data_IF_879923411721
#
_entry.id   IF_879923411721
#
_cell.length_a   1.000
_cell.length_b   1.000
_cell.length_c   1.000
_cell.angle_alpha   90.00
_cell.angle_beta   90.00
_cell.angle_gamma   90.00
#
_symmetry.space_group_name_H-M   'P 1'
#
loop_
_entity.id
_entity.type
_entity.pdbx_description
1 polymer ?
#
# COMPACT_ATOMS: atom_id res chain seq x y z
N UNK A 1 -26.19 -34.11 17.75
CA UNK A 1 -26.63 -32.82 17.04
C UNK A 1 -26.96 -33.02 15.63
N UNK A 2 -28.26 -32.19 15.17
CA UNK A 2 -28.57 -32.53 13.71
C UNK A 2 -27.90 -32.62 12.77
N UNK A 3 -27.25 -33.53 11.44
CA UNK A 3 -26.81 -33.21 10.24
C UNK A 3 -26.55 -31.97 9.69
N UNK A 4 -27.83 -32.10 9.58
CA UNK A 4 -28.50 -30.32 8.62
C UNK A 4 -27.91 -29.30 9.56
N UNK A 5 -28.25 -29.61 10.78
CA UNK A 5 -27.81 -28.26 11.86
C UNK A 5 -25.78 -28.50 11.91
N UNK A 6 -25.16 -29.11 11.72
CA UNK A 6 -23.94 -29.22 11.60
C UNK A 6 -23.60 -28.76 10.20
N UNK A 7 -24.07 -28.98 9.19
CA UNK A 7 -23.43 -28.58 7.40
C UNK A 7 -23.68 -27.18 7.21
N UNK A 8 -24.84 -26.13 7.91
CA UNK A 8 -25.78 -25.09 8.26
C UNK A 8 -24.21 -24.47 8.88
N UNK A 9 -23.70 -24.84 9.98
CA UNK A 9 -22.94 -23.68 10.90
C UNK A 9 -21.44 -24.35 9.99
N UNK A 10 -21.33 -25.35 9.34
CA UNK A 10 -20.23 -24.82 8.19
C UNK A 10 -20.34 -23.73 7.36
N UNK A 11 -21.21 -23.97 6.45
CA UNK A 11 -21.24 -23.21 4.77
C UNK A 11 -21.32 -21.81 5.95
N UNK A 12 -22.30 -21.14 6.98
CA UNK A 12 -22.19 -19.60 7.64
C UNK A 12 -20.85 -19.38 7.87
N UNK A 13 -20.23 -20.31 8.42
CA UNK A 13 -18.43 -20.06 9.14
C UNK A 13 -17.97 -19.74 8.10
N UNK A 14 -18.17 -20.96 6.64
CA UNK A 14 -17.16 -20.64 5.56
C UNK A 14 -17.54 -19.30 4.68
N UNK A 15 -18.98 -19.27 4.90
CA UNK A 15 -19.48 -17.55 4.43
C UNK A 15 -18.96 -16.34 5.23
N UNK A 16 -18.64 -16.43 6.16
CA UNK A 16 -18.25 -15.73 7.50
C UNK A 16 -16.54 -15.09 6.70
N UNK A 17 -15.33 -16.45 6.35
CA UNK A 17 -14.14 -16.62 6.16
C UNK A 17 -13.97 -15.98 4.51
N UNK A 18 -15.21 -16.17 3.72
CA UNK A 18 -15.06 -15.44 2.55
C UNK A 18 -15.34 -14.01 2.63
N UNK A 19 -16.49 -13.97 3.05
CA UNK A 19 -16.80 -11.87 3.31
C UNK A 19 -15.05 -11.41 4.43
N UNK A 20 -14.95 -12.27 5.61
CA UNK A 20 -13.61 -11.68 5.94
C UNK A 20 -12.00 -11.58 4.93
N UNK A 21 -12.13 -12.51 4.12
CA UNK A 21 -10.96 -12.40 3.11
C UNK A 21 -11.09 -10.99 2.31
N UNK A 22 -12.66 -10.79 2.05
CA UNK A 22 -13.01 -9.69 1.02
C UNK A 22 -12.59 -8.10 1.58
N UNK A 23 -12.94 -8.30 3.11
CA UNK A 23 -13.36 -7.03 3.41
C UNK A 23 -11.37 -6.63 4.15
N UNK A 24 -10.60 -7.81 4.29
CA UNK A 24 -8.95 -7.61 4.23
C UNK A 24 -8.62 -7.16 3.11
N UNK A 25 -8.74 -7.72 1.89
CA UNK A 25 -8.00 -7.54 0.28
C UNK A 25 -8.65 -5.64 0.44
N UNK A 26 -10.15 -5.30 1.02
CA UNK A 26 -10.61 -4.24 0.29
C UNK A 26 -9.77 -2.91 1.45
N UNK A 27 -9.71 -2.99 2.83
CA UNK A 27 -8.91 -2.49 3.53
C UNK A 27 -7.01 -2.48 2.84
N UNK A 28 -6.87 -3.37 2.67
CA UNK A 28 -5.34 -3.49 1.87
C UNK A 28 -5.06 -2.08 0.90
N UNK A 29 -6.02 -2.35 -0.49
CA UNK A 29 -6.40 -1.36 -1.09
C UNK A 29 -6.51 0.10 -0.69
N UNK A 30 -7.47 0.16 0.14
CA UNK A 30 -7.99 1.38 0.48
C UNK A 30 -6.68 2.29 1.02
N UNK A 31 -6.09 1.52 1.89
CA UNK A 31 -4.94 2.03 2.84
C UNK A 31 -3.83 2.08 1.63
N UNK A 32 -3.47 1.02 0.61
CA UNK A 32 -2.35 1.53 -0.14
C UNK A 32 -2.65 2.57 -0.85
N UNK A 33 -3.86 2.94 -1.28
CA UNK A 33 -4.36 4.04 -2.01
C UNK A 33 -4.09 5.53 -1.48
N UNK A 34 -4.39 5.62 -0.08
CA UNK A 34 -3.96 6.96 0.83
C UNK A 34 -2.31 6.71 0.87
N UNK A 35 -1.69 6.01 1.53
CA UNK A 35 -0.34 5.74 1.49
C UNK A 35 0.10 6.41 -0.14
N UNK A 36 -0.17 6.00 -1.30
CA UNK A 36 -0.09 6.46 -2.09
C UNK A 36 -0.51 8.15 -2.51
N UNK A 37 -1.67 8.36 -2.18
CA UNK A 37 -1.78 9.65 -2.56
C UNK A 37 -0.80 10.82 -1.12
N UNK A 38 -0.62 10.26 -0.32
CA UNK A 38 0.17 11.00 0.81
C UNK A 38 1.95 11.06 -0.18
N UNK A 39 1.84 9.65 -0.37
CA UNK A 39 3.83 9.55 -1.26
C UNK A 39 3.53 10.91 -2.96
N UNK A 40 2.38 10.70 -3.17
CA UNK A 40 2.80 11.80 -4.40
C UNK A 40 2.34 13.71 -3.74
N UNK A 41 1.58 13.47 -2.55
CA UNK A 41 1.51 14.85 -2.31
C UNK A 41 2.85 15.00 -1.25
N UNK A 42 3.69 14.25 -1.13
CA UNK A 42 5.31 14.49 -0.54
C UNK A 42 6.03 14.86 -2.01
N UNK A 43 5.86 13.75 -2.75
CA UNK A 43 7.12 14.56 -4.08
C UNK A 43 6.64 15.45 -4.18
N UNK A 44 5.27 16.21 -4.86
CA UNK A 44 5.22 17.52 -4.87
C UNK A 44 5.55 18.60 -4.45
N UNK A 45 5.43 18.59 -2.95
CA UNK A 45 6.35 19.65 -1.63
C UNK A 45 7.65 19.42 -2.14
N UNK A 46 7.77 18.65 -2.28
CA UNK A 46 9.73 17.95 -1.99
C UNK A 46 10.02 19.10 -3.65
N UNK A 47 9.58 19.00 -4.61
CA UNK A 47 9.22 19.50 -5.88
C UNK A 47 9.48 20.98 -6.13
N UNK A 48 8.64 21.75 -5.30
CA UNK A 48 8.14 22.82 -5.37
C UNK A 48 9.01 23.61 -4.11
N UNK A 49 10.06 23.03 -3.32
CA UNK A 49 10.34 23.71 -2.12
C UNK A 49 11.57 24.33 -3.40
N UNK A 50 12.39 24.98 -3.00
CA UNK A 50 13.33 25.85 -3.04
C UNK A 50 14.76 25.59 -2.62
N UNK A 51 14.86 24.92 -1.42
CA UNK A 51 15.88 24.73 -0.68
C UNK A 51 15.63 23.98 0.62
N UNK A 52 16.02 22.70 0.65
CA UNK A 52 15.81 22.42 2.27
C UNK A 52 17.17 21.90 2.72
N UNK A 53 17.16 22.61 3.98
CA UNK A 53 18.28 22.76 5.30
C UNK A 53 18.49 21.10 5.41
N UNK A 54 20.22 20.92 5.03
CA UNK A 54 20.66 19.81 5.78
C UNK A 54 19.59 19.16 6.72
N UNK A 55 19.42 19.83 8.39
CA UNK A 55 18.81 19.59 9.21
C UNK A 55 17.40 18.63 8.74
N UNK A 56 16.59 19.56 7.84
CA UNK A 56 15.35 19.35 7.38
C UNK A 56 15.08 18.01 6.34
N UNK A 57 16.56 17.66 5.55
CA UNK A 57 16.19 16.85 4.42
C UNK A 57 16.53 15.22 5.71
N UNK A 58 17.70 15.57 6.74
CA UNK A 58 17.67 14.02 7.65
C UNK A 58 16.31 13.96 8.27
N UNK A 59 15.75 14.98 9.42
CA UNK A 59 14.11 14.73 9.70
C UNK A 59 13.01 14.44 8.70
N UNK A 60 13.20 14.33 7.49
CA UNK A 60 12.38 14.43 6.53
C UNK A 60 12.65 12.87 6.33
N UNK A 61 14.20 12.17 5.86
CA UNK A 61 14.22 11.11 5.51
C UNK A 61 14.10 10.15 6.80
N UNK A 62 14.04 10.43 8.23
CA UNK A 62 13.83 9.62 8.98
C UNK A 62 11.99 9.59 9.01
N UNK A 63 11.53 10.87 8.74
CA UNK A 63 9.63 10.44 8.81
C UNK A 63 9.27 9.65 7.77
N UNK A 64 10.36 9.85 6.77
CA UNK A 64 9.53 8.95 5.67
C UNK A 64 10.13 7.23 5.79
N UNK A 65 10.77 7.35 6.55
CA UNK A 65 11.63 5.63 6.76
C UNK A 65 10.83 4.89 8.09
N UNK A 66 10.57 5.84 9.23
CA UNK A 66 9.19 5.70 10.00
C UNK A 66 7.94 5.22 8.84
N UNK A 67 7.23 6.21 8.65
CA UNK A 67 6.31 5.93 7.91
C UNK A 67 6.08 5.03 7.20
N UNK A 68 6.91 4.57 6.51
CA UNK A 68 7.25 3.16 5.37
C UNK A 68 7.33 1.92 6.22
N UNK A 69 8.26 1.96 7.33
CA UNK A 69 8.51 0.60 8.64
C UNK A 69 7.05 0.65 9.02
N UNK A 70 6.22 1.93 9.37
CA UNK A 70 5.16 1.04 10.37
C UNK A 70 3.88 0.44 9.07
N UNK A 71 3.95 1.35 7.89
CA UNK A 71 3.23 0.41 7.02
C UNK A 71 3.75 -1.08 6.83
N UNK A 72 4.68 -1.34 6.80
CA UNK A 72 5.16 -2.71 6.66
C UNK A 72 4.73 -3.22 7.40
N UNK A 73 4.76 -3.25 8.80
CA UNK A 73 4.75 -4.06 10.02
C UNK A 73 2.68 -4.14 9.85
N UNK A 74 1.57 -3.00 9.52
CA UNK A 74 0.60 -2.88 9.25
C UNK A 74 0.20 -4.19 8.06
N UNK A 75 1.04 -3.83 6.88
CA UNK A 75 1.08 -5.04 6.18
C UNK A 75 1.48 -6.52 6.29
N UNK A 76 2.12 -6.95 6.77
CA UNK A 76 3.04 -7.76 7.56
C UNK A 76 1.46 -8.81 8.38
N UNK A 77 0.89 -7.60 9.12
CA UNK A 77 -0.21 -8.24 9.80
C UNK A 77 -1.62 -8.25 9.24
N UNK A 78 -1.94 -7.83 8.00
CA UNK A 78 -2.74 -8.88 6.88
C UNK A 78 -2.33 -9.71 6.20
N UNK A 79 -1.17 -9.83 5.53
CA UNK A 79 -0.42 -10.80 5.19
C UNK A 79 -0.51 -12.26 6.14
N UNK A 80 -0.20 -11.90 7.51
CA UNK A 80 -0.48 -13.00 8.50
C UNK A 80 -2.20 -13.33 8.42
N UNK A 81 -2.84 -12.35 8.54
CA UNK A 81 -4.23 -12.25 9.02
C UNK A 81 -4.85 -13.10 7.93
N UNK A 82 -4.58 -12.96 6.47
CA UNK A 82 -5.20 -13.55 5.44
C UNK A 82 -4.63 -14.77 5.24
N UNK A 83 -3.15 -15.48 5.66
CA UNK A 83 -2.79 -16.63 5.68
C UNK A 83 -3.53 -17.58 6.53
N UNK A 84 -4.13 -16.90 7.82
CA UNK A 84 -4.87 -17.27 9.00
C UNK A 84 -6.15 -17.97 8.52
N UNK A 85 -6.50 -17.13 7.57
CA UNK A 85 -8.40 -17.00 7.28
C UNK A 85 -8.27 -17.65 6.66
N UNK A 86 -7.16 -18.08 5.16
CA UNK A 86 -7.20 -19.33 4.52
C UNK A 86 -7.14 -20.26 4.89
N UNK A 87 -6.00 -20.77 6.06
CA UNK A 87 -5.92 -21.96 6.67
C UNK A 87 -7.37 -22.15 7.64
N UNK A 88 -8.15 -21.14 7.72
CA UNK A 88 -9.48 -21.96 8.42
C UNK A 88 -10.49 -22.19 7.26
N UNK A 89 -10.57 -21.48 6.47
CA UNK A 89 -11.60 -21.24 4.86
C UNK A 89 -11.40 -23.18 4.24
N UNK A 90 -9.78 -23.23 4.38
CA UNK A 90 -9.89 -24.79 3.69
C UNK A 90 -10.09 -26.12 4.83
N UNK A 91 -10.50 -25.62 6.02
CA UNK A 91 -10.70 -26.43 7.37
C UNK A 91 -12.05 -26.86 6.78
N UNK A 92 -12.94 -25.44 6.38
CA UNK A 92 -13.93 -25.49 6.17
C UNK A 92 -14.10 -26.53 5.19
N UNK A 93 -14.21 -26.12 4.40
CA UNK A 93 -14.04 -26.92 2.78
C UNK A 93 -13.95 -28.39 3.24
N UNK A 94 -12.63 -28.40 3.50
CA UNK A 94 -12.34 -29.91 3.92
C UNK A 94 -13.46 -30.64 4.72
N UNK A 95 -13.88 -29.75 5.84
CA UNK A 95 -14.79 -30.38 6.61
C UNK A 95 -16.15 -30.95 5.73
N UNK A 96 -16.56 -29.99 4.70
CA UNK A 96 -17.52 -30.08 3.58
C UNK A 96 -17.28 -31.24 2.67
N UNK A 97 -15.87 -31.85 2.71
CA UNK A 97 -15.66 -32.47 1.33
C UNK A 97 -15.81 -31.90 0.39
N UNK A 98 -15.49 -30.47 -0.21
CA UNK A 98 -15.66 -29.55 -1.34
C UNK A 98 -14.57 -30.43 -2.16
N UNK A 99 -13.11 -30.86 -1.72
CA UNK A 99 -11.91 -31.52 -2.34
C UNK A 99 -12.36 -32.87 -2.56
N UNK A 100 -13.27 -33.58 -2.66
CA UNK A 100 -13.58 -34.88 -2.96
C UNK A 100 -14.17 -35.29 -4.48
N UNK A 101 -14.42 -36.32 -4.71
CA UNK A 101 -14.94 -36.47 -5.99
C UNK A 101 -16.09 -37.32 -5.91
N UNK A 102 -16.88 -37.25 -6.37
CA UNK A 102 -18.33 -37.85 -6.62
C UNK A 102 -19.09 -38.01 -4.90
N UNK A 103 -19.05 -36.72 -4.43
CA UNK A 103 -19.69 -36.11 -3.49
C UNK A 103 -21.03 -34.99 -3.75
N UNK A 104 -20.37 -34.00 -4.84
CA UNK A 104 -21.25 -32.89 -5.04
C UNK A 104 -21.22 -33.29 -6.57
N UNK A 105 -19.91 -33.78 -7.62
CA UNK A 105 -20.22 -33.98 -8.66
C UNK A 105 -19.50 -35.20 -9.23
N UNK A 106 -20.30 -36.15 -9.90
CA UNK A 106 -19.75 -37.08 -10.44
C UNK A 106 -18.91 -37.63 -10.47
N UNK A 107 -17.82 -37.04 -11.37
CA UNK A 107 -16.86 -37.33 -12.14
C UNK A 107 -15.40 -36.38 -11.61
N UNK A 108 -15.87 -35.25 -11.11
CA UNK A 108 -14.73 -34.35 -10.80
C UNK A 108 -14.82 -33.86 -8.80
N UNK A 109 -14.07 -33.16 -8.49
CA UNK A 109 -14.35 -31.79 -6.98
C UNK A 109 -14.80 -31.00 -7.79
N UNK A 110 -15.73 -30.52 -6.52
CA UNK A 110 -16.47 -29.08 -6.61
C UNK A 110 -15.39 -27.92 -6.43
N UNK A 111 -14.28 -28.72 -5.33
CA UNK A 111 -13.05 -27.22 -5.78
C UNK A 111 -11.67 -28.22 -6.30
N UNK A 112 -10.70 -27.61 -6.88
CA UNK A 112 -9.47 -28.19 -7.02
C UNK A 112 -8.84 -28.35 -6.22
N UNK A 113 -7.81 -29.61 -6.14
CA UNK A 113 -7.23 -30.29 -4.66
C UNK A 113 -5.98 -28.94 -4.97
N UNK A 114 -5.60 -28.62 -5.45
CA UNK A 114 -4.58 -27.42 -5.19
C UNK A 114 -4.72 -26.31 -4.25
N UNK A 115 -6.24 -26.06 -4.16
CA UNK A 115 -6.38 -25.01 -3.65
C UNK A 115 -6.88 -25.44 -2.15
N UNK A 116 -6.78 -26.63 -1.38
CA UNK A 116 -6.77 -27.24 -0.35
C UNK A 116 -5.57 -27.42 0.46
N UNK A 117 -4.24 -26.60 -0.51
CA UNK A 117 -3.43 -26.23 0.14
C UNK A 117 -3.04 -24.94 0.61
N UNK A 118 -2.00 -24.72 1.53
CA UNK A 118 -1.83 -23.06 2.06
C UNK A 118 -0.81 -22.81 1.11
N UNK A 119 -1.03 -22.48 -0.64
CA UNK A 119 0.06 -22.21 -1.09
C UNK A 119 0.07 -20.50 -1.24
N UNK A 120 1.23 -19.90 -1.55
CA UNK A 120 1.94 -18.95 -1.47
C UNK A 120 0.88 -17.49 -2.54
N UNK A 121 0.16 -18.01 -3.26
CA UNK A 121 -0.75 -17.29 -4.15
C UNK A 121 -1.62 -16.76 -3.88
N UNK A 122 -2.54 -16.66 -2.82
CA UNK A 122 -3.23 -15.64 -2.50
C UNK A 122 -2.36 -14.65 -1.72
N UNK A 123 -1.50 -14.61 -1.42
CA UNK A 123 -0.72 -13.59 -0.91
C UNK A 123 0.22 -12.44 -1.47
N UNK A 124 0.25 -13.11 -2.81
CA UNK A 124 1.08 -12.54 -4.16
C UNK A 124 1.10 -10.57 -3.98
N UNK A 125 -0.91 -10.85 -4.09
CA UNK A 125 -1.26 -9.40 -3.95
C UNK A 125 -0.75 -8.28 -2.80
N UNK A 126 -0.01 -8.96 -1.61
CA UNK A 126 0.35 -8.34 -0.66
C UNK A 126 1.61 -8.08 -1.15
N UNK A 127 2.26 -8.84 -1.74
CA UNK A 127 4.06 -8.92 -1.54
C UNK A 127 3.89 -7.67 -3.09
N UNK A 128 3.11 -7.86 -3.50
CA UNK A 128 3.21 -6.89 -5.08
C UNK A 128 3.48 -5.22 -4.53
N UNK A 129 2.16 -4.82 -3.34
CA UNK A 129 1.90 -4.04 -2.97
C UNK A 129 3.33 -3.79 -1.67
N UNK A 130 3.95 -4.59 -0.89
CA UNK A 130 5.50 -4.26 -0.56
C UNK A 130 5.98 -4.07 -1.38
N UNK A 131 6.59 -4.65 -2.49
CA UNK A 131 7.57 -3.58 -3.38
C UNK A 131 7.22 -2.31 -3.91
N UNK A 132 6.22 -2.12 -4.38
CA UNK A 132 5.34 -0.73 -4.59
C UNK A 132 5.74 0.34 -3.78
N UNK A 133 5.62 0.17 -2.29
CA UNK A 133 5.84 0.92 -1.60
C UNK A 133 7.12 1.03 -1.28
N UNK A 134 8.30 0.08 -1.24
CA UNK A 134 9.40 0.32 -1.31
C UNK A 134 9.46 0.87 -2.54
N UNK A 135 10.01 0.94 -3.19
CA UNK A 135 9.55 1.44 -4.58
C UNK A 135 9.93 3.42 -4.21
N UNK A 136 8.53 3.44 -4.26
CA UNK A 136 7.91 4.66 -3.32
C UNK A 136 8.71 5.46 -1.88
N UNK A 137 9.21 4.50 -1.29
CA UNK A 137 10.07 4.99 -0.38
C UNK A 137 11.40 5.63 -0.83
N UNK A 138 11.48 4.58 -1.47
CA UNK A 138 13.33 4.95 -1.86
C UNK A 138 13.22 6.06 -2.94
N UNK A 139 12.02 6.22 -4.02
CA UNK A 139 11.88 7.19 -4.79
C UNK A 139 12.00 8.49 -3.77
N UNK A 140 11.24 8.91 -2.92
CA UNK A 140 10.58 9.82 -2.12
C UNK A 140 12.48 9.97 -1.22
N UNK A 141 12.89 9.51 -0.81
CA UNK A 141 14.45 9.49 -0.21
C UNK A 141 15.17 10.11 -1.05
N UNK A 142 15.25 9.41 -2.58
CA UNK A 142 16.34 10.38 -3.18
C UNK A 142 16.12 11.57 -3.82
N UNK A 143 14.51 11.90 -3.90
CA UNK A 143 14.06 13.27 -4.31
C UNK A 143 14.34 14.22 -2.98
N UNK A 144 14.96 13.39 -1.47
CA UNK A 144 14.84 14.66 -0.51
C UNK A 144 16.08 15.14 -0.77
N UNK A 145 17.44 13.83 -1.12
CA UNK A 145 18.65 14.39 -1.48
C UNK A 145 19.02 14.93 -2.71
N UNK A 146 18.31 14.77 -3.85
CA UNK A 146 19.08 15.26 -4.92
C UNK A 146 18.10 16.17 -5.23
N UNK A 147 17.40 17.27 -4.47
CA UNK A 147 16.81 18.47 -5.04
C UNK A 147 17.78 19.18 -5.58
N UNK A 148 17.36 19.77 -6.68
CA UNK A 148 18.05 20.51 -7.63
C UNK A 148 18.02 21.88 -6.72
N UNK A 149 19.11 22.89 -6.31
CA UNK A 149 18.70 24.43 -5.88
C UNK A 149 18.43 24.82 -7.24
N UNK A 150 17.07 25.53 -6.90
CA UNK A 150 16.48 26.37 -8.36
C UNK A 150 17.39 27.68 -8.08
N UNK A 151 18.72 27.96 -8.95
CA UNK A 151 19.09 28.61 -9.20
C UNK A 151 18.06 29.95 -9.87
N UNK A 152 17.79 30.56 -8.72
CA UNK A 152 17.03 32.27 -9.37
C UNK A 152 18.06 32.81 -10.21
N UNK A 153 17.31 33.17 -11.31
CA UNK A 153 17.82 34.38 -11.42
C UNK A 153 17.91 35.54 -10.76
N UNK A 154 18.77 36.23 -10.48
CA UNK A 154 18.82 37.38 -9.73
C UNK A 154 18.03 38.31 -10.37
N UNK A 155 17.21 39.25 -9.70
CA UNK A 155 16.09 39.94 -10.21
C UNK A 155 17.68 40.96 -10.16
N UNK A 156 17.81 41.25 -11.68
CA UNK A 156 18.34 42.19 -12.05
C UNK A 156 18.28 43.72 -11.47
N UNK A 157 18.91 44.43 -10.31
CA UNK A 157 18.36 45.46 -9.94
C UNK A 157 18.68 47.03 -10.72
N UNK A 158 19.24 46.41 -11.81
CA UNK A 158 19.40 47.27 -12.77
C UNK A 158 18.43 48.41 -13.15
N UNK A 159 16.97 47.49 -13.69
CA UNK A 159 16.01 48.68 -14.06
C UNK A 159 15.32 49.58 -13.10
N UNK A 160 15.47 49.23 -11.53
CA UNK A 160 15.11 49.96 -10.54
C UNK A 160 15.82 51.00 -10.58
N UNK A 161 17.44 50.77 -10.39
CA UNK A 161 18.10 52.43 -9.97
C UNK A 161 17.99 53.35 -11.46
N UNK A 162 17.73 52.34 -12.58
CA UNK A 162 17.96 53.10 -13.66
C UNK A 162 16.53 54.39 -13.80
N UNK A 163 15.33 53.63 -13.43
CA UNK A 163 14.33 54.65 -12.95
C UNK A 163 14.41 55.68 -12.08
N UNK A 164 15.40 55.06 -11.16
CA UNK A 164 15.41 56.37 -10.10
C UNK A 164 15.95 57.12 -10.81
N UNK A 165 17.34 57.36 -11.27
CA UNK A 165 18.42 58.37 -11.73
C UNK A 165 17.30 59.11 -12.86
N UNK A 166 16.77 58.38 -13.91
CA UNK A 166 16.09 59.32 -14.79
C UNK A 166 14.80 60.22 -14.05
N UNK A 167 14.34 60.03 -12.74
CA UNK A 167 13.48 60.94 -11.97
C UNK A 167 14.55 61.58 -11.64
N UNK A 168 16.02 61.45 -11.11
CA UNK A 168 16.23 62.53 -10.82
C UNK A 168 16.97 63.26 -11.83
N UNK A 169 17.19 63.18 -12.83
CA UNK A 169 17.87 63.87 -13.47
C UNK A 169 17.08 65.10 -14.36
N UNK A 170 15.33 65.06 -14.02
CA UNK A 170 14.57 65.80 -15.05
C UNK A 170 13.37 66.55 -13.77
N UNK A 171 14.25 66.46 -12.76
CA UNK A 171 12.70 67.29 -11.55
C UNK A 171 14.06 67.95 -10.82
#
# INVERSE_FOLDING_TARGET
MNENLKIQILISGLQERYNAAHKIRERGIQFTLWLSGIAVGLGWILISQQDLEFYQKIALSLLIAAFFCGTLVIMWGLIKGTRNNRKTMIRYERALKMYEKGVYLPDESLLPKAYGTINTKWTDHFCTLCIWLIVMAISLILLTWTCPKQKHPRPCSTSIEKNIKEFKING
#
